data_IF_887760039401
#
_entry.id   IF_887760039401
#
_cell.length_a   1.000
_cell.length_b   1.000
_cell.length_c   1.000
_cell.angle_alpha   90.00
_cell.angle_beta   90.00
_cell.angle_gamma   90.00
#
_symmetry.space_group_name_H-M   'P 1'
#
loop_
_entity.id
_entity.type
_entity.pdbx_description
1 polymer ?
#
# COMPACT_ATOMS: atom_id res chain seq x y z
N UNK A 1 -17.93 11.95 -2.11
CA UNK A 1 -18.32 10.99 -1.35
C UNK A 1 -19.29 10.50 -1.36
N UNK A 2 -19.82 9.13 -1.24
CA UNK A 2 -21.44 8.88 -0.99
C UNK A 2 -21.80 8.14 0.18
N UNK A 3 -22.96 8.20 0.87
CA UNK A 3 -23.40 7.75 1.71
C UNK A 3 -24.37 6.61 1.44
N UNK A 4 -24.51 5.48 2.15
CA UNK A 4 -25.18 4.22 2.17
C UNK A 4 -25.83 3.62 3.15
N UNK A 5 -27.22 3.45 3.30
CA UNK A 5 -28.16 2.93 4.11
C UNK A 5 -28.20 1.60 4.30
N UNK A 6 -28.21 0.62 3.13
CA UNK A 6 -28.71 -0.76 3.29
C UNK A 6 -27.53 -1.27 2.23
N UNK A 7 -27.21 -0.86 1.02
CA UNK A 7 -26.55 -1.85 -0.07
C UNK A 7 -25.75 -1.11 -0.62
N UNK A 8 -24.37 -1.72 -1.27
CA UNK A 8 -24.03 -0.90 -2.81
C UNK A 8 -23.81 -2.09 -3.55
N UNK A 9 -23.53 -2.00 -4.69
CA UNK A 9 -22.87 -2.95 -5.52
C UNK A 9 -21.50 -2.95 -5.83
N UNK A 10 -21.35 -4.33 -5.63
CA UNK A 10 -19.82 -4.50 -6.24
C UNK A 10 -19.51 -3.84 -7.43
N UNK A 11 -20.11 -3.76 -8.80
CA UNK A 11 -20.07 -3.49 -9.53
C UNK A 11 -19.36 -2.32 -9.65
N UNK A 12 -20.45 -1.35 -8.74
CA UNK A 12 -19.90 0.42 -8.13
C UNK A 12 -18.68 0.40 -7.91
N UNK A 13 -18.32 -0.21 -6.65
CA UNK A 13 -17.03 -0.58 -5.52
C UNK A 13 -15.78 -0.59 -6.88
N UNK A 14 -16.37 -1.68 -7.65
CA UNK A 14 -14.93 -1.60 -8.74
C UNK A 14 -14.66 -0.32 -9.53
N UNK A 15 -15.71 -0.14 -9.88
CA UNK A 15 -15.68 1.40 -10.65
C UNK A 15 -14.74 2.46 -9.55
N UNK A 16 -14.97 2.74 -8.73
CA UNK A 16 -14.61 3.49 -7.74
C UNK A 16 -13.27 3.58 -7.48
N UNK A 17 -13.02 1.55 -7.31
CA UNK A 17 -11.32 1.09 -7.35
C UNK A 17 -10.70 1.75 -8.37
N UNK A 18 -11.30 1.58 -9.69
CA UNK A 18 -11.05 2.03 -10.90
C UNK A 18 -9.99 3.47 -11.34
N UNK A 19 -10.81 4.20 -10.68
CA UNK A 19 -10.18 5.58 -10.56
C UNK A 19 -9.67 6.11 -9.49
N UNK A 20 -9.25 5.38 -9.15
CA UNK A 20 -8.31 5.33 -7.73
C UNK A 20 -6.83 4.90 -8.24
N UNK A 21 -5.67 5.23 -7.52
CA UNK A 21 -4.18 4.69 -7.86
C UNK A 21 -4.33 3.85 -7.06
N UNK A 22 -4.70 3.35 -6.17
CA UNK A 22 -5.03 2.41 -4.78
C UNK A 22 -5.28 0.89 -5.68
N UNK A 23 -6.35 1.28 -6.32
CA UNK A 23 -7.49 0.11 -6.48
C UNK A 23 -8.29 -0.27 -5.18
N UNK A 24 -8.56 0.78 -4.34
CA UNK A 24 -8.75 0.53 -3.01
C UNK A 24 -10.13 1.08 -3.21
N UNK A 25 -11.12 1.01 -2.51
CA UNK A 25 -12.25 1.77 -1.87
C UNK A 25 -12.30 1.96 -0.41
N UNK A 26 -12.46 3.06 -0.49
CA UNK A 26 -12.31 3.22 1.48
C UNK A 26 -13.70 3.39 1.65
N UNK A 27 -14.35 2.72 2.99
CA UNK A 27 -15.47 3.08 3.66
C UNK A 27 -15.17 3.49 5.18
N UNK A 28 -16.19 4.59 5.50
CA UNK A 28 -16.21 5.07 6.86
C UNK A 28 -17.86 4.39 7.07
N UNK A 29 -17.73 3.36 8.44
CA UNK A 29 -19.36 2.75 9.51
C UNK A 29 -19.21 3.76 10.41
N UNK A 30 -20.68 4.63 10.68
CA UNK A 30 -21.09 4.61 11.77
C UNK A 30 -22.38 3.52 12.14
N UNK A 31 -21.96 2.17 13.30
CA UNK A 31 -22.52 1.41 13.77
C UNK A 31 -23.72 1.93 14.55
N UNK A 32 -24.15 2.74 15.01
CA UNK A 32 -25.11 3.55 15.86
C UNK A 32 -26.22 4.13 14.92
N UNK A 33 -25.88 4.80 13.80
CA UNK A 33 -26.66 5.44 13.13
C UNK A 33 -26.93 4.42 11.43
N UNK A 34 -26.28 3.15 11.84
CA UNK A 34 -26.08 2.11 10.06
C UNK A 34 -26.19 2.79 8.84
N UNK A 35 -24.85 3.51 9.16
CA UNK A 35 -24.96 4.12 7.78
C UNK A 35 -23.17 3.95 7.29
N UNK A 36 -23.10 4.09 6.11
CA UNK A 36 -21.49 3.58 5.62
C UNK A 36 -21.78 5.12 4.62
N UNK A 37 -20.25 5.76 4.71
CA UNK A 37 -20.00 6.69 3.60
C UNK A 37 -19.00 6.32 3.22
N UNK A 38 -19.14 5.66 1.38
CA UNK A 38 -18.33 5.15 0.86
C UNK A 38 -18.07 6.21 -0.07
N UNK A 39 -16.30 5.86 -0.38
CA UNK A 39 -15.26 7.29 -1.21
C UNK A 39 -15.52 8.57 -0.45
N UNK A 40 -14.81 9.31 0.12
CA UNK A 40 -13.96 9.96 0.72
C UNK A 40 -12.65 10.47 0.47
N UNK A 41 -11.94 11.59 0.11
CA UNK A 41 -10.74 11.77 0.48
C UNK A 41 -10.67 11.98 1.91
N UNK A 42 -10.54 10.86 3.02
CA UNK A 42 -9.44 11.39 4.00
C UNK A 42 -8.14 12.11 3.10
N UNK A 43 -8.57 13.36 3.32
CA UNK A 43 -7.72 14.63 3.51
C UNK A 43 -7.87 15.46 1.72
N UNK A 44 -9.07 16.42 1.61
CA UNK A 44 -8.91 17.82 0.62
C UNK A 44 -7.12 17.69 0.83
N UNK A 45 -6.90 17.50 -0.71
CA UNK A 45 -5.53 17.60 -1.62
C UNK A 45 -4.58 16.36 -1.21
N UNK A 46 -5.14 14.84 -2.28
CA UNK A 46 -3.98 14.31 -2.40
C UNK A 46 -4.51 13.55 -3.84
N UNK A 47 -4.84 14.57 -4.56
CA UNK A 47 -4.82 14.10 -6.17
C UNK A 47 -3.19 13.52 -6.18
N UNK A 48 -3.03 11.58 -5.88
CA UNK A 48 -1.77 11.03 -6.55
C UNK A 48 -0.25 12.07 -6.82
N UNK A 49 -0.04 12.99 -5.58
CA UNK A 49 0.88 13.10 -6.15
C UNK A 49 2.24 12.31 -5.54
N UNK A 50 2.86 11.48 -6.92
CA UNK A 50 4.04 10.89 -7.00
C UNK A 50 5.12 11.86 -5.94
N UNK A 51 5.33 11.84 -4.54
CA UNK A 51 6.27 12.31 -4.11
C UNK A 51 7.06 13.09 -5.05
N UNK A 52 7.78 14.32 -4.84
CA UNK A 52 8.64 15.24 -6.09
C UNK A 52 9.72 14.18 -6.24
N UNK A 53 10.34 13.18 -5.51
CA UNK A 53 11.69 12.91 -5.58
C UNK A 53 11.39 11.70 -6.57
N UNK A 54 10.47 10.96 -6.52
CA UNK A 54 10.26 9.86 -7.30
C UNK A 54 9.47 9.93 -8.67
N UNK A 55 8.61 11.29 -9.08
CA UNK A 55 8.55 11.50 -9.79
C UNK A 55 9.79 12.11 -10.77
N UNK A 56 11.00 12.54 -10.27
CA UNK A 56 11.93 12.87 -11.04
C UNK A 56 12.77 11.51 -11.44
N UNK A 57 12.13 9.85 -11.51
CA UNK A 57 12.54 9.13 -12.07
C UNK A 57 13.91 8.07 -11.15
N UNK A 58 14.14 8.82 -9.96
CA UNK A 58 15.24 8.43 -9.28
C UNK A 58 14.39 6.89 -8.72
N UNK A 59 13.85 6.85 -8.37
CA UNK A 59 12.84 5.51 -7.91
C UNK A 59 13.35 4.17 -9.14
N UNK A 60 13.76 4.55 -10.49
CA UNK A 60 14.08 3.36 -11.63
C UNK A 60 15.74 3.31 -11.12
N UNK A 61 16.11 4.04 -10.46
CA UNK A 61 17.81 3.64 -10.76
C UNK A 61 18.71 3.32 -9.74
N UNK A 62 17.26 2.90 -8.30
CA UNK A 62 17.93 1.84 -7.61
C UNK A 62 18.12 0.31 -8.27
N UNK A 63 18.56 -0.35 -7.48
CA UNK A 63 18.53 -1.77 -7.58
C UNK A 63 17.22 -2.31 -6.72
N UNK A 64 16.95 -3.96 -7.43
CA UNK A 64 16.05 -4.09 -6.35
C UNK A 64 15.97 -4.41 -5.49
N UNK A 65 17.18 -4.45 -4.78
CA UNK A 65 17.19 -5.11 -3.36
C UNK A 65 17.29 -3.93 -2.52
N UNK A 66 17.66 -2.31 -2.90
CA UNK A 66 17.14 -0.96 -2.93
C UNK A 66 15.73 -0.76 -2.47
N UNK A 67 15.09 -1.39 -3.75
CA UNK A 67 13.68 -0.65 -3.93
C UNK A 67 12.62 -1.40 -3.00
N UNK A 68 13.11 -2.59 -2.66
CA UNK A 68 12.54 -3.60 -1.53
C UNK A 68 13.08 -3.57 -0.48
N UNK A 69 14.17 -3.02 -0.21
CA UNK A 69 14.34 -2.44 1.27
C UNK A 69 13.96 -1.02 1.25
N UNK A 70 13.66 -0.13 0.44
CA UNK A 70 12.99 0.82 1.23
C UNK A 70 11.51 0.94 1.39
N UNK A 71 10.79 -0.12 0.83
CA UNK A 71 9.34 -0.73 0.71
C UNK A 71 9.45 -1.45 2.16
N UNK A 72 10.04 -2.00 2.61
CA UNK A 72 10.30 -2.72 3.80
C UNK A 72 10.28 -1.59 4.92
N UNK A 73 11.42 -0.27 4.66
CA UNK A 73 11.23 0.66 5.88
C UNK A 73 10.29 1.25 6.04
N UNK A 74 9.04 1.58 4.81
CA UNK A 74 7.52 1.61 5.08
C UNK A 74 6.54 0.66 5.42
N UNK A 75 7.16 -0.53 5.72
CA UNK A 75 5.97 -2.00 6.13
C UNK A 75 6.42 -2.02 7.75
N UNK A 76 7.83 -1.80 8.11
CA UNK A 76 8.18 -1.31 9.39
C UNK A 76 7.75 -0.31 10.34
N UNK A 77 7.75 1.22 9.49
CA UNK A 77 6.97 1.81 10.00
C UNK A 77 5.47 1.92 10.35
N UNK A 78 4.93 1.03 9.47
CA UNK A 78 3.32 1.24 9.37
C UNK A 78 3.48 -0.13 10.67
N UNK A 79 3.88 -1.20 10.80
CA UNK A 79 4.17 -2.30 11.99
C UNK A 79 4.22 -1.25 13.57
N UNK A 80 5.01 -0.34 13.22
CA UNK A 80 5.68 0.15 14.45
C UNK A 80 4.17 1.34 14.77
N UNK A 81 3.70 2.06 13.66
CA UNK A 81 2.05 3.05 14.21
C UNK A 81 1.50 2.23 14.58
N UNK A 82 0.69 0.89 14.31
CA UNK A 82 -0.67 0.52 14.06
C UNK A 82 -0.82 0.35 15.33
N UNK A 83 -2.07 0.75 15.75
CA UNK A 83 -2.99 0.57 16.99
C UNK A 83 -2.17 1.94 18.23
N UNK A 84 -1.67 2.60 17.38
CA UNK A 84 -0.92 3.74 17.70
C UNK A 84 -1.33 4.91 17.59
N UNK A 85 -1.10 5.24 16.19
CA UNK A 85 -1.49 6.62 15.37
C UNK A 85 -2.01 6.22 14.36
N UNK A 86 -3.20 6.94 13.95
CA UNK A 86 -3.87 6.39 12.67
C UNK A 86 -2.89 7.51 11.36
N UNK A 87 -3.09 8.36 11.85
CA UNK A 87 -2.17 8.99 10.57
C UNK A 87 -0.96 8.77 10.51
N UNK A 88 -0.28 8.46 10.89
CA UNK A 88 1.25 8.28 10.82
C UNK A 88 1.21 6.72 9.70
N UNK A 89 0.28 5.68 10.63
CA UNK A 89 -0.15 4.07 9.61
C UNK A 89 0.15 4.47 8.57
N UNK A 90 -1.60 4.95 8.21
CA UNK A 90 -1.87 5.37 6.95
C UNK A 90 -0.85 5.86 6.45
N UNK A 91 -0.42 7.21 6.49
CA UNK A 91 0.43 7.78 5.27
C UNK A 91 1.87 6.44 5.27
N UNK A 92 2.00 6.05 6.29
CA UNK A 92 3.38 4.62 6.01
C UNK A 92 2.73 3.57 4.81
N UNK A 93 1.37 3.27 5.33
CA UNK A 93 0.72 2.57 4.92
C UNK A 93 0.31 2.84 2.65
N UNK A 94 -0.36 4.17 2.87
CA UNK A 94 -0.14 4.79 1.36
C UNK A 94 1.73 5.23 0.34
N UNK A 95 2.23 5.05 1.22
CA UNK A 95 3.93 5.09 1.03
C UNK A 95 4.15 3.87 0.58
N UNK A 96 3.97 3.02 1.32
CA UNK A 96 4.74 1.64 0.96
C UNK A 96 3.57 0.98 -0.09
N UNK A 97 2.21 0.92 -0.51
CA UNK A 97 1.69 1.22 -1.55
C UNK A 97 2.06 1.42 -3.18
N UNK A 98 2.11 2.78 -3.31
CA UNK A 98 2.91 3.62 -4.10
C UNK A 98 4.64 3.15 -4.36
N UNK A 99 5.26 3.08 -3.68
CA UNK A 99 6.57 2.40 -3.77
C UNK A 99 6.58 0.97 -4.29
N UNK A 100 5.61 -0.04 -4.32
CA UNK A 100 4.83 -1.31 -4.83
C UNK A 100 4.68 -0.70 -6.35
N UNK A 101 3.82 0.11 -6.11
CA UNK A 101 3.07 0.09 -7.94
C UNK A 101 4.32 0.91 -8.98
N UNK A 102 5.27 1.85 -8.49
CA UNK A 102 6.51 2.39 -8.68
C UNK A 102 7.42 1.36 -9.47
N UNK A 103 7.91 0.40 -8.22
CA UNK A 103 8.57 -1.04 -8.36
C UNK A 103 8.06 -1.80 -9.58
N UNK A 104 6.32 -2.02 -9.75
CA UNK A 104 5.84 -2.94 -10.37
C UNK A 104 5.53 -2.33 -11.79
N UNK A 105 5.68 -0.82 -11.73
CA UNK A 105 6.09 -0.31 -12.92
C UNK A 105 6.90 -0.11 -13.87
N UNK A 106 8.32 -0.19 -12.84
CA UNK A 106 10.03 -0.80 -13.86
C UNK A 106 10.00 -2.10 -14.38
N UNK A 107 10.49 -1.54 -15.95
CA UNK A 107 10.02 -2.74 -16.92
C UNK A 107 11.22 -3.80 -16.66
N UNK A 108 12.35 -3.91 -15.80
CA UNK A 108 13.28 -4.22 -15.77
C UNK A 108 12.97 -5.44 -14.88
N UNK A 109 11.53 -5.13 -14.00
CA UNK A 109 10.90 -6.38 -13.32
C UNK A 109 10.16 -7.49 -14.05
N UNK A 110 9.60 -6.63 -15.27
CA UNK A 110 8.48 -7.05 -16.04
C UNK A 110 8.28 -8.92 -15.85
N UNK A 111 9.42 -9.28 -16.05
CA UNK A 111 9.49 -10.71 -16.65
C UNK A 111 9.85 -11.69 -15.30
N UNK A 112 10.29 -11.48 -14.65
CA UNK A 112 10.94 -12.57 -14.17
C UNK A 112 10.80 -12.31 -12.13
N UNK A 113 9.95 -11.06 -11.80
CA UNK A 113 10.29 -10.43 -10.37
C UNK A 113 8.49 -10.06 -10.18
N UNK A 114 7.68 -9.70 -11.19
CA UNK A 114 6.65 -9.24 -10.88
C UNK A 114 5.66 -9.73 -10.27
N UNK A 115 5.77 -11.04 -10.59
CA UNK A 115 5.05 -11.91 -9.69
C UNK A 115 5.17 -11.76 -8.31
N UNK A 116 6.15 -11.89 -7.67
CA UNK A 116 6.54 -12.16 -6.74
C UNK A 116 6.93 -10.61 -5.72
N UNK A 117 6.75 -9.13 -6.30
CA UNK A 117 6.66 -7.90 -6.35
C UNK A 117 5.07 -7.85 -5.92
N UNK A 118 4.20 -8.31 -6.36
CA UNK A 118 2.56 -8.15 -6.53
C UNK A 118 2.61 -9.37 -4.93
N UNK A 119 2.76 -10.38 -5.46
CA UNK A 119 2.24 -11.59 -4.35
C UNK A 119 3.26 -10.90 -2.56
N UNK A 120 4.30 -10.44 -2.49
CA UNK A 120 4.72 -9.28 -1.68
C UNK A 120 3.56 -8.24 -1.33
N UNK A 121 3.28 -7.46 -2.29
CA UNK A 121 2.21 -6.25 -2.28
C UNK A 121 0.56 -6.79 -1.59
N UNK A 122 0.15 -8.05 -2.37
CA UNK A 122 -1.08 -9.04 -1.94
C UNK A 122 -1.08 -9.10 -0.32
N UNK A 123 0.38 -9.51 0.04
CA UNK A 123 0.26 -9.84 1.72
C UNK A 123 0.61 -9.01 2.10
N UNK A 124 0.93 -7.64 2.39
CA UNK A 124 0.97 -6.48 2.22
C UNK A 124 -0.04 -5.73 2.69
N UNK A 125 -1.21 -5.62 1.88
CA UNK A 125 -2.43 -5.58 2.07
C UNK A 125 -3.05 -6.21 2.97
N UNK A 126 -3.18 -7.79 2.88
CA UNK A 126 -3.85 -8.53 3.44
C UNK A 126 -3.59 -8.48 4.69
N UNK A 127 -2.31 -7.70 5.37
CA UNK A 127 -1.59 -7.58 6.90
C UNK A 127 -2.40 -6.13 7.06
N UNK A 128 -2.16 -5.43 6.63
CA UNK A 128 -3.44 -4.51 6.97
C UNK A 128 -4.20 -4.51 7.50
N UNK A 129 -5.12 -5.45 6.64
CA UNK A 129 -6.33 -5.34 6.96
C UNK A 129 -6.71 -6.59 7.92
N UNK A 130 -5.54 -6.90 8.65
CA UNK A 130 -5.80 -7.68 9.80
C UNK A 130 -5.67 -9.43 9.13
N UNK A 131 -5.53 -9.98 7.97
CA UNK A 131 -4.40 -11.25 7.62
C UNK A 131 -5.08 -12.57 7.83
N UNK A 132 -6.57 -12.05 7.29
CA UNK A 132 -7.50 -13.07 6.46
C UNK A 132 -7.46 -14.21 5.92
N UNK A 133 -6.74 -13.75 4.45
CA UNK A 133 -6.70 -14.33 3.32
C UNK A 133 -5.34 -15.44 3.41
N UNK A 134 -4.43 -14.95 3.94
CA UNK A 134 -2.84 -15.23 4.25
C UNK A 134 -1.92 -15.95 5.59
N UNK A 135 -2.74 -15.17 6.38
CA UNK A 135 -2.80 -15.80 7.83
C UNK A 135 -1.42 -14.70 8.28
N UNK A 136 -1.39 -13.32 7.53
CA UNK A 136 -0.36 -12.39 7.57
C UNK A 136 -0.50 -11.41 8.77
N UNK A 137 0.92 -10.86 8.63
CA UNK A 137 0.49 -9.76 9.91
C UNK A 137 2.12 -8.65 9.51
N UNK A 138 1.61 -7.70 9.78
CA UNK A 138 2.91 -6.13 8.98
C UNK A 138 4.51 -6.89 9.81
N UNK A 139 4.49 -7.13 10.98
CA UNK A 139 5.52 -7.71 11.85
C UNK A 139 6.24 -8.93 11.11
N UNK A 140 5.15 -9.68 10.65
CA UNK A 140 5.70 -11.44 9.62
C UNK A 140 6.08 -10.68 8.69
N UNK A 141 5.73 -10.03 7.66
CA UNK A 141 6.52 -9.28 6.54
C UNK A 141 8.37 -8.99 6.93
N UNK A 142 8.77 -8.21 7.85
CA UNK A 142 9.54 -7.40 7.99
C UNK A 142 11.15 -9.03 7.82
N UNK A 143 10.93 -9.88 8.17
CA UNK A 143 11.97 -10.71 8.01
C UNK A 143 12.43 -10.71 6.52
N UNK A 144 10.97 -10.72 5.52
CA UNK A 144 11.38 -11.00 4.01
C UNK A 144 11.84 -9.66 3.38
N UNK A 145 11.56 -8.45 3.91
CA UNK A 145 12.24 -6.72 3.37
C UNK A 145 13.49 -6.90 4.08
N UNK A 146 13.97 -7.31 4.99
CA UNK A 146 14.87 -7.38 6.05
C UNK A 146 16.19 -7.63 5.25
N UNK A 147 16.51 -8.44 4.26
CA UNK A 147 16.86 -9.55 3.94
C UNK A 147 17.52 -8.88 2.67
N UNK A 148 16.27 -7.89 1.98
CA UNK A 148 16.65 -7.21 0.87
C UNK A 148 17.20 -5.78 1.60
N UNK A 149 16.91 -5.09 2.68
CA UNK A 149 17.70 -4.14 3.12
C UNK A 149 18.97 -4.51 3.28
N UNK A 150 19.52 -5.08 4.06
CA UNK A 150 20.87 -5.62 4.71
C UNK A 150 21.74 -6.41 2.90
N UNK A 151 20.89 -6.83 2.23
CA UNK A 151 22.20 -7.11 0.73
C UNK A 151 22.10 -5.86 0.01
N UNK A 152 21.15 -4.93 0.01
CA UNK A 152 21.35 -3.61 -0.50
C UNK A 152 22.50 -2.46 0.35
N UNK A 153 22.39 -2.92 1.75
CA UNK A 153 23.96 -2.17 2.23
C UNK A 153 24.99 -2.95 1.77
N UNK A 154 25.08 -4.35 1.69
CA UNK A 154 26.31 -4.67 1.22
C UNK A 154 26.86 -4.41 -0.21
N UNK A 155 25.94 -3.95 -0.52
CA UNK A 155 26.96 -3.49 -2.42
C UNK A 155 26.98 -2.20 -2.17
N UNK A 156 27.07 -1.14 -1.36
CA UNK A 156 27.41 0.30 -1.42
C UNK A 156 29.11 0.25 -0.75
#
# INVERSE_FOLDING_TARGET
MKLIKDSVKVGELSKMAGENASGLVKAVIDTEQEIMAIGGEIHSDKKVRLHPQMAAGRWFQYSLDEQMGNIGSEVSRAANWQNKDGVIFWGAVERGLELFDLTLADPRWAQHRKREINRAKEVFVDAIYGGSQYKSSLKGLMPYFDYFALKARSQG
#
